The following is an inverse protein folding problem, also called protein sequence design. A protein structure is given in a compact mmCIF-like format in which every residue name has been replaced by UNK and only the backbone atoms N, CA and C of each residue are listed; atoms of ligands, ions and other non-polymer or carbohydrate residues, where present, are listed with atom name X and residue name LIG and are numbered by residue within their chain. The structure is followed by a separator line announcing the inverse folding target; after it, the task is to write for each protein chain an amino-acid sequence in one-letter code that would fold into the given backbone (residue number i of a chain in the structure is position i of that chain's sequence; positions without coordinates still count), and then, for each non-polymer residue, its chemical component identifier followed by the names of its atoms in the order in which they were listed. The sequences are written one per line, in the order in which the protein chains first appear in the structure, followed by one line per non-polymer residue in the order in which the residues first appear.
data_IF_112398758822
#
_entry.id   IF_112398758822
#
_cell.length_a   1.000
_cell.length_b   1.000
_cell.length_c   1.000
_cell.angle_alpha   90.00
_cell.angle_beta   90.00
_cell.angle_gamma   90.00
#
_symmetry.space_group_name_H-M   'P 1'
#
loop_
_entity.id
_entity.type
_entity.pdbx_description
1 polymer ?
#
# COMPACT_ATOMS: atom_id res chain seq x y z
N UNK A 1 -44.63 -77.54 47.37
CA UNK A 1 -45.44 -77.87 46.63
C UNK A 1 -45.42 -77.47 44.86
N UNK A 2 -45.87 -78.62 44.33
CA UNK A 2 -45.45 -79.09 43.08
C UNK A 2 -45.74 -77.87 42.01
N UNK A 3 -45.40 -77.67 40.48
CA UNK A 3 -45.18 -78.84 39.91
C UNK A 3 -44.69 -78.41 38.11
N UNK A 4 -43.58 -79.13 37.44
CA UNK A 4 -43.94 -79.23 36.14
C UNK A 4 -42.78 -78.43 34.78
N UNK A 5 -42.21 -78.87 34.57
CA UNK A 5 -41.69 -79.10 32.66
C UNK A 5 -40.67 -78.08 32.18
N UNK A 6 -39.55 -78.62 31.70
CA UNK A 6 -39.19 -78.02 30.52
C UNK A 6 -40.10 -78.24 29.29
N UNK A 7 -40.04 -77.01 27.98
CA UNK A 7 -39.67 -77.37 26.94
C UNK A 7 -38.81 -76.15 26.50
N UNK A 8 -37.82 -76.67 25.57
CA UNK A 8 -36.93 -75.36 24.52
C UNK A 8 -37.70 -75.01 23.55
N UNK A 9 -37.23 -74.01 22.45
CA UNK A 9 -37.02 -73.93 20.99
C UNK A 9 -36.69 -72.56 21.01
N UNK A 10 -35.88 -72.53 19.42
CA UNK A 10 -34.99 -71.22 19.02
C UNK A 10 -36.04 -70.41 18.68
N UNK A 11 -35.16 -69.02 18.59
CA UNK A 11 -35.45 -67.92 17.69
C UNK A 11 -34.43 -66.73 18.51
N UNK A 12 -33.97 -66.59 16.90
CA UNK A 12 -32.66 -65.81 16.53
C UNK A 12 -33.35 -64.98 15.75
N UNK A 13 -32.30 -63.73 16.78
CA UNK A 13 -33.06 -62.04 17.20
C UNK A 13 -32.02 -61.40 17.17
N UNK A 14 -30.86 -60.94 16.19
CA UNK A 14 -29.59 -60.56 16.42
C UNK A 14 -30.32 -58.95 16.80
N UNK A 15 -30.13 -57.95 17.97
CA UNK A 15 -30.21 -56.35 18.14
C UNK A 15 -28.44 -56.22 18.57
N UNK A 16 -28.26 -55.83 17.40
CA UNK A 16 -26.37 -54.56 17.15
C UNK A 16 -26.38 -53.44 18.53
N UNK A 17 -25.45 -53.75 19.08
CA UNK A 17 -25.12 -52.54 20.30
C UNK A 17 -24.07 -51.79 19.38
N UNK A 18 -24.00 -51.25 19.15
CA UNK A 18 -23.43 -50.06 18.47
C UNK A 18 -22.30 -49.01 19.47
N UNK A 19 -21.00 -50.16 19.56
CA UNK A 19 -20.00 -49.41 20.38
C UNK A 19 -19.30 -47.98 19.49
N UNK A 20 -19.62 -47.11 20.12
CA UNK A 20 -19.45 -45.69 19.72
C UNK A 20 -18.00 -45.52 20.34
N UNK A 21 -16.95 -45.89 19.15
CA UNK A 21 -15.40 -45.75 19.31
C UNK A 21 -15.27 -44.09 19.49
N UNK A 22 -15.03 -43.64 20.40
CA UNK A 22 -14.28 -42.47 20.88
C UNK A 22 -12.87 -42.32 20.24
N UNK A 23 -13.00 -41.84 18.63
CA UNK A 23 -11.77 -41.40 18.15
C UNK A 23 -11.02 -40.21 18.86
N UNK A 24 -10.26 -40.09 19.61
CA UNK A 24 -8.88 -39.51 20.28
C UNK A 24 -8.75 -39.06 19.26
N UNK A 25 -8.79 -37.70 18.46
CA UNK A 25 -8.29 -36.60 17.11
C UNK A 25 -6.97 -36.03 18.20
N UNK A 26 -5.82 -36.95 18.34
CA UNK A 26 -4.54 -35.88 18.48
C UNK A 26 -4.27 -34.56 18.18
N UNK A 27 -5.06 -33.90 18.42
CA UNK A 27 -4.73 -32.06 18.58
C UNK A 27 -3.31 -32.59 18.05
N UNK A 28 -2.37 -32.46 16.93
CA UNK A 28 -1.71 -31.90 16.93
C UNK A 28 -1.47 -30.24 17.24
N UNK A 29 -0.66 -30.35 18.13
CA UNK A 29 0.14 -29.40 19.33
C UNK A 29 0.46 -28.44 17.78
N UNK A 30 0.09 -27.34 17.33
CA UNK A 30 1.01 -26.68 16.53
C UNK A 30 2.41 -26.42 17.09
N UNK A 31 3.51 -26.51 16.54
CA UNK A 31 4.45 -25.92 17.02
C UNK A 31 4.47 -24.17 17.62
N UNK A 32 5.03 -24.20 18.81
CA UNK A 32 4.57 -22.74 19.16
C UNK A 32 5.10 -21.75 18.07
N UNK A 33 4.57 -20.91 17.51
CA UNK A 33 5.04 -19.76 16.68
C UNK A 33 5.98 -18.89 17.71
N UNK A 34 7.29 -19.16 17.22
CA UNK A 34 8.17 -18.32 17.80
C UNK A 34 8.27 -16.60 17.31
N UNK A 35 7.94 -15.66 18.34
CA UNK A 35 7.25 -13.99 17.78
C UNK A 35 8.91 -13.74 17.27
N UNK A 36 8.24 -12.71 16.32
CA UNK A 36 9.32 -12.03 16.32
C UNK A 36 9.96 -11.30 16.86
N UNK A 37 11.15 -10.77 17.83
CA UNK A 37 11.39 -9.37 18.90
C UNK A 37 12.17 -8.46 18.62
N UNK A 38 13.04 -8.67 17.14
CA UNK A 38 13.69 -7.57 16.64
C UNK A 38 13.31 -7.36 15.22
N UNK A 39 13.72 -6.30 14.96
CA UNK A 39 13.43 -5.65 13.36
C UNK A 39 14.17 -6.60 12.39
N UNK A 40 13.52 -6.36 11.24
CA UNK A 40 15.01 -7.05 9.96
C UNK A 40 15.85 -6.39 10.35
N UNK A 41 17.06 -7.33 9.30
CA UNK A 41 18.44 -6.82 9.04
C UNK A 41 18.23 -5.96 8.19
N UNK A 42 19.16 -4.65 8.29
CA UNK A 42 19.46 -4.05 6.80
C UNK A 42 20.56 -4.66 6.09
N UNK A 43 20.69 -5.09 5.02
CA UNK A 43 21.60 -5.14 4.24
C UNK A 43 22.90 -4.77 4.45
N UNK A 44 24.33 -5.86 4.33
CA UNK A 44 25.72 -5.21 4.38
C UNK A 44 25.84 -4.12 3.44
N UNK A 45 26.45 -3.18 3.59
CA UNK A 45 26.83 -2.49 2.21
C UNK A 45 27.99 -3.08 1.71
N UNK A 46 28.74 -3.44 2.43
CA UNK A 46 29.96 -4.49 1.98
C UNK A 46 29.63 -5.68 1.71
N UNK A 47 28.61 -6.16 1.22
CA UNK A 47 28.16 -7.51 0.73
C UNK A 47 28.78 -8.34 0.90
N UNK A 48 29.14 -9.74 2.02
CA UNK A 48 29.99 -10.58 1.96
C UNK A 48 29.85 -11.36 0.97
N UNK A 49 30.01 -11.14 -0.32
CA UNK A 49 30.66 -12.04 -1.99
C UNK A 49 31.07 -12.87 -1.54
N UNK A 50 30.91 -13.82 -0.89
CA UNK A 50 31.23 -15.63 -0.60
C UNK A 50 31.26 -15.82 -2.86
N UNK A 51 32.58 -15.94 -3.31
CA UNK A 51 32.78 -16.09 -4.77
C UNK A 51 32.05 -17.53 -5.20
N UNK A 52 31.47 -18.08 -3.98
CA UNK A 52 30.92 -19.85 -4.25
C UNK A 52 29.84 -19.20 -5.56
N UNK A 53 29.71 -19.85 -6.63
CA UNK A 53 28.75 -19.71 -7.79
C UNK A 53 27.27 -20.53 -7.03
N UNK A 54 26.23 -19.77 -7.21
CA UNK A 54 25.19 -20.23 -6.22
C UNK A 54 24.17 -20.38 -7.98
N UNK A 55 23.84 -22.00 -8.02
CA UNK A 55 23.05 -22.79 -9.10
C UNK A 55 21.64 -21.62 -8.85
N UNK A 56 20.84 -21.14 -9.57
CA UNK A 56 19.73 -20.29 -9.44
C UNK A 56 18.50 -21.64 -9.06
N UNK A 57 17.75 -21.12 -8.33
CA UNK A 57 16.66 -22.60 -7.64
C UNK A 57 15.48 -22.28 -9.13
N UNK A 58 15.25 -23.12 -10.09
CA UNK A 58 14.01 -23.57 -11.03
C UNK A 58 12.67 -22.73 -10.17
N UNK A 59 11.67 -22.46 -10.38
CA UNK A 59 10.64 -22.08 -10.42
C UNK A 59 9.79 -23.66 -9.78
N UNK A 60 9.72 -24.47 -10.55
CA UNK A 60 9.39 -26.21 -10.14
C UNK A 60 10.25 -26.43 -8.43
N UNK A 61 11.63 -26.21 -8.77
CA UNK A 61 12.22 -26.49 -7.19
C UNK A 61 11.59 -25.76 -6.02
N UNK A 62 11.75 -24.14 -6.35
CA UNK A 62 10.91 -23.47 -5.48
C UNK A 62 9.58 -23.67 -4.67
N UNK A 63 8.69 -23.96 -5.85
CA UNK A 63 7.59 -24.63 -5.36
C UNK A 63 7.34 -25.55 -4.70
N UNK A 64 8.25 -27.06 -4.74
CA UNK A 64 8.65 -27.87 -4.31
C UNK A 64 8.79 -27.80 -2.36
N UNK A 65 9.93 -26.85 -2.68
CA UNK A 65 10.55 -26.16 -1.22
C UNK A 65 11.75 -26.66 -1.19
N UNK A 66 12.50 -25.91 -0.80
CA UNK A 66 13.81 -25.70 -0.71
C UNK A 66 14.43 -26.33 1.08
N UNK A 67 15.88 -26.97 0.89
CA UNK A 67 16.23 -27.06 2.22
C UNK A 67 15.98 -25.96 3.21
N UNK A 68 16.32 -26.27 3.76
CA UNK A 68 15.90 -25.19 5.43
C UNK A 68 16.99 -24.25 5.46
N UNK A 69 18.55 -24.79 4.74
CA UNK A 69 20.01 -23.89 4.51
C UNK A 69 19.70 -23.35 3.57
N UNK A 70 18.87 -23.52 2.95
CA UNK A 70 18.78 -22.19 1.53
C UNK A 70 17.08 -22.17 0.77
N UNK A 71 16.77 -21.47 1.98
CA UNK A 71 15.77 -20.59 1.10
C UNK A 71 15.37 -20.00 0.36
N UNK A 72 14.32 -19.68 -0.59
CA UNK A 72 14.30 -18.87 -1.94
C UNK A 72 14.62 -17.15 -1.64
N UNK A 73 15.19 -17.07 -2.16
CA UNK A 73 15.97 -15.55 -1.90
C UNK A 73 14.73 -14.60 -2.91
N UNK A 74 13.55 -14.11 -2.40
CA UNK A 74 12.71 -13.32 -3.05
C UNK A 74 12.91 -11.69 -2.92
N UNK A 75 12.56 -11.00 -3.82
CA UNK A 75 13.55 -9.53 -3.61
C UNK A 75 12.01 -8.99 -4.21
N UNK A 76 11.41 -8.07 -3.20
CA UNK A 76 10.36 -7.22 -3.79
C UNK A 76 11.06 -5.53 -3.70
N UNK A 77 10.68 -4.73 -4.45
CA UNK A 77 11.03 -3.37 -4.34
C UNK A 77 9.72 -2.30 -4.45
N UNK A 78 10.00 -1.10 -4.01
CA UNK A 78 9.29 -0.11 -4.12
C UNK A 78 9.62 1.41 -3.33
N UNK A 79 8.82 2.42 -3.07
CA UNK A 79 9.38 3.36 -2.46
C UNK A 79 8.79 3.48 -1.23
N UNK A 80 7.70 2.26 -1.04
CA UNK A 80 7.10 2.64 0.47
C UNK A 80 6.73 3.66 1.16
N UNK A 81 6.44 5.27 0.55
CA UNK A 81 6.28 6.21 1.17
C UNK A 81 4.44 6.38 1.79
N UNK A 82 4.42 6.41 2.95
CA UNK A 82 3.39 6.31 3.92
C UNK A 82 2.97 4.70 4.41
N UNK A 83 3.89 4.28 4.69
CA UNK A 83 3.84 2.54 4.31
C UNK A 83 2.57 2.33 5.13
N UNK A 84 1.91 1.46 4.19
CA UNK A 84 0.38 1.22 4.64
C UNK A 84 0.04 -0.11 4.39
N UNK A 85 -1.24 -1.22 4.65
CA UNK A 85 -1.93 -2.25 4.85
C UNK A 85 -1.61 -3.07 3.01
N UNK A 86 -1.73 -1.94 2.45
CA UNK A 86 -1.52 -2.23 0.72
C UNK A 86 -0.29 -2.73 0.49
N UNK A 87 0.78 -2.54 1.01
CA UNK A 87 2.32 -2.45 1.27
C UNK A 87 2.44 -3.37 1.78
N UNK A 88 2.16 -3.88 3.39
CA UNK A 88 1.81 -5.31 3.79
C UNK A 88 1.27 -6.10 3.06
N UNK A 89 0.57 -6.34 2.78
CA UNK A 89 -0.01 -7.40 1.90
C UNK A 89 0.35 -7.93 0.59
N UNK A 90 1.42 -6.86 -0.05
CA UNK A 90 2.01 -7.48 -1.00
C UNK A 90 3.25 -8.33 -0.51
N UNK A 91 3.73 -7.50 0.15
CA UNK A 91 5.15 -8.32 1.29
C UNK A 91 4.57 -9.41 1.36
N UNK A 92 3.42 -9.57 2.14
CA UNK A 92 2.93 -10.64 2.43
C UNK A 92 2.60 -12.17 1.49
N UNK A 93 2.00 -11.74 0.42
CA UNK A 93 2.15 -12.51 -1.17
C UNK A 93 3.55 -12.76 -1.38
N UNK A 94 4.52 -11.71 -1.44
CA UNK A 94 6.17 -12.10 -1.81
C UNK A 94 6.41 -13.31 -0.95
N UNK A 95 6.39 -13.16 0.30
CA UNK A 95 6.85 -14.29 1.22
C UNK A 95 6.22 -15.35 1.56
N UNK A 96 5.34 -15.56 0.82
CA UNK A 96 4.38 -17.10 0.85
C UNK A 96 4.23 -17.56 -0.46
N UNK A 97 5.13 -16.76 -1.60
CA UNK A 97 5.09 -17.30 -2.69
C UNK A 97 5.57 -18.85 -3.00
N UNK A 98 6.91 -19.16 -1.90
CA UNK A 98 7.30 -20.37 -1.56
C UNK A 98 6.95 -21.34 -0.19
N UNK A 99 7.00 -22.15 0.04
CA UNK A 99 7.42 -23.16 1.17
C UNK A 99 8.69 -22.70 2.59
N UNK A 100 9.33 -21.86 1.60
CA UNK A 100 10.76 -22.02 2.07
C UNK A 100 11.04 -20.24 1.53
N UNK A 101 11.00 -19.46 2.16
CA UNK A 101 10.83 -18.02 1.52
C UNK A 101 11.56 -17.05 2.75
N UNK A 102 13.22 -16.28 1.85
CA UNK A 102 13.56 -15.42 3.00
C UNK A 102 13.27 -14.30 1.81
N UNK A 103 12.61 -13.27 2.45
CA UNK A 103 12.01 -11.87 1.63
C UNK A 103 13.11 -11.09 1.61
N UNK A 104 14.02 -9.98 0.74
CA UNK A 104 14.73 -9.05 0.79
C UNK A 104 13.89 -8.12 -0.02
N UNK A 105 13.59 -6.97 0.82
CA UNK A 105 12.69 -5.47 0.28
C UNK A 105 14.17 -4.43 0.02
N UNK A 106 13.95 -3.57 -1.47
CA UNK A 106 15.01 -2.94 -1.81
C UNK A 106 14.02 -1.55 -1.34
N UNK A 107 14.50 -0.83 -1.04
CA UNK A 107 13.80 0.60 -0.83
C UNK A 107 14.57 1.54 -1.51
N UNK A 108 14.09 2.87 -2.49
CA UNK A 108 14.68 3.30 -3.24
C UNK A 108 15.00 4.70 -2.34
N UNK A 109 16.19 5.32 -3.22
CA UNK A 109 16.32 6.62 -2.31
C UNK A 109 15.29 7.76 -2.85
N UNK A 110 15.26 8.58 -1.70
CA UNK A 110 14.73 9.83 -2.07
C UNK A 110 15.04 10.64 -3.57
N UNK A 111 16.52 10.74 -3.81
CA UNK A 111 16.86 11.28 -4.78
C UNK A 111 16.46 10.37 -6.27
N UNK A 112 16.52 9.12 -6.24
CA UNK A 112 16.04 8.31 -7.12
C UNK A 112 14.58 8.85 -7.05
N UNK A 113 13.67 8.53 -6.33
CA UNK A 113 12.12 8.98 -6.34
C UNK A 113 11.88 10.19 -7.11
N UNK A 114 11.99 11.22 -6.53
CA UNK A 114 11.93 12.18 -6.94
C UNK A 114 12.21 12.74 -8.65
N UNK A 115 13.82 11.76 -9.00
CA UNK A 115 14.21 12.04 -10.04
C UNK A 115 12.72 10.82 -11.25
N UNK A 116 12.68 9.57 -10.59
CA UNK A 116 11.39 9.15 -11.78
C UNK A 116 10.41 8.66 -11.25
N UNK A 117 9.77 9.14 -10.56
CA UNK A 117 8.03 9.32 -10.00
C UNK A 117 7.63 10.26 -9.51
N UNK A 118 8.12 11.55 -8.35
CA UNK A 118 7.66 12.47 -8.13
C UNK A 118 8.24 12.58 -6.59
N UNK A 119 7.64 13.28 -5.51
CA UNK A 119 7.99 13.35 -4.34
C UNK A 119 7.66 12.46 -3.47
N UNK A 120 8.09 12.51 -1.92
CA UNK A 120 7.75 11.82 -0.93
C UNK A 120 7.53 12.05 0.13
N UNK A 121 6.26 11.82 0.96
CA UNK A 121 6.14 12.70 2.09
C UNK A 121 7.01 12.04 3.40
N UNK A 122 7.26 10.75 3.44
CA UNK A 122 8.20 10.47 4.55
C UNK A 122 9.77 10.32 3.77
N UNK A 123 10.47 10.90 4.36
CA UNK A 123 12.11 10.31 3.77
C UNK A 123 12.61 9.73 4.00
N UNK A 124 13.37 9.30 3.32
CA UNK A 124 14.21 7.48 3.15
C UNK A 124 14.81 6.86 3.91
N UNK A 125 14.91 7.81 5.00
CA UNK A 125 15.17 7.08 6.42
C UNK A 125 14.19 6.61 7.30
N UNK A 126 12.81 7.32 7.01
CA UNK A 126 11.53 6.71 7.17
C UNK A 126 10.63 5.62 6.83
N UNK A 127 11.06 5.56 5.75
CA UNK A 127 10.43 4.54 4.60
C UNK A 127 11.85 3.28 5.47
N UNK A 128 13.00 3.25 5.58
CA UNK A 128 13.83 1.95 5.82
C UNK A 128 13.61 1.93 7.48
N UNK A 129 12.84 2.54 8.07
CA UNK A 129 12.81 1.93 9.60
C UNK A 129 11.21 1.57 9.35
N UNK A 130 9.99 2.22 8.73
CA UNK A 130 8.94 1.58 8.49
C UNK A 130 8.85 -0.06 8.14
N UNK A 131 9.78 -0.38 7.15
CA UNK A 131 10.35 -1.74 6.36
C UNK A 131 10.80 -2.94 7.70
N UNK A 132 11.41 -2.32 8.17
CA UNK A 132 12.11 -3.14 9.33
C UNK A 132 11.34 -3.78 10.10
N UNK A 133 10.19 -3.20 10.76
CA UNK A 133 8.98 -3.49 11.29
C UNK A 133 8.09 -4.29 10.48
N UNK A 134 8.32 -4.53 8.96
CA UNK A 134 6.85 -5.31 8.47
C UNK A 134 6.92 -7.15 8.92
N UNK A 135 6.24 -7.35 9.47
CA UNK A 135 5.82 -8.75 9.97
C UNK A 135 6.42 -9.99 9.01
N UNK A 136 6.88 -9.73 7.80
CA UNK A 136 6.95 -10.25 6.19
C UNK A 136 8.45 -10.52 5.85
N UNK A 137 8.76 -8.73 6.19
CA UNK A 137 10.66 -8.75 6.16
C UNK A 137 11.62 -9.06 6.80
N UNK A 138 12.84 -10.53 6.44
CA UNK A 138 13.77 -10.82 6.48
C UNK A 138 14.88 -9.68 6.25
N UNK A 139 14.61 -8.37 5.31
CA UNK A 139 16.10 -8.43 4.95
C UNK A 139 16.03 -6.61 4.28
N UNK A 140 16.15 -5.55 4.46
CA UNK A 140 15.57 -4.13 3.88
C UNK A 140 17.42 -4.08 3.03
N UNK A 141 17.32 -3.72 2.26
CA UNK A 141 18.09 -3.00 1.09
C UNK A 141 18.14 -1.58 0.79
N UNK A 142 19.11 -0.96 1.19
CA UNK A 142 19.17 0.28 0.90
C UNK A 142 19.04 0.99 0.15
N UNK A 143 18.98 2.42 -0.81
CA UNK A 143 19.34 2.80 -1.39
C UNK A 143 19.36 1.62 -3.02
N UNK A 144 17.70 0.98 -3.10
CA UNK A 144 17.77 0.64 -4.08
C UNK A 144 18.29 0.88 -5.47
N UNK A 145 18.24 0.37 -6.58
CA UNK A 145 18.52 0.43 -7.94
C UNK A 145 17.45 1.10 -8.31
N UNK A 146 16.56 2.24 -9.58
CA UNK A 146 15.77 2.19 -10.15
C UNK A 146 15.48 0.79 -11.05
N UNK A 147 16.49 0.12 -11.76
CA UNK A 147 16.39 -0.68 -12.47
C UNK A 147 17.57 -2.23 -12.13
N UNK A 148 16.95 -3.11 -11.89
CA UNK A 148 17.78 -4.24 -11.69
C UNK A 148 18.66 -4.49 -12.25
N UNK A 149 20.14 -4.68 -11.91
CA UNK A 149 21.15 -5.39 -12.85
C UNK A 149 21.57 -6.40 -12.59
N UNK A 150 22.20 -7.11 -12.93
CA UNK A 150 22.69 -8.66 -13.49
C UNK A 150 23.84 -8.67 -12.15
N UNK A 151 23.95 -7.82 -11.59
CA UNK A 151 25.45 -7.37 -10.52
C UNK A 151 24.62 -7.51 -9.49
N UNK A 152 23.82 -6.98 -9.06
CA UNK A 152 22.69 -6.80 -7.76
C UNK A 152 22.14 -7.82 -7.87
N UNK A 153 21.35 -8.23 -8.46
CA UNK A 153 20.79 -9.74 -8.37
C UNK A 153 22.21 -10.29 -8.09
N UNK A 154 23.14 -10.48 -8.46
CA UNK A 154 24.36 -11.71 -8.03
C UNK A 154 24.55 -11.36 -6.61
N UNK A 155 24.82 -10.03 -6.15
CA UNK A 155 25.23 -9.39 -5.09
C UNK A 155 24.49 -10.05 -4.21
N UNK A 156 23.19 -9.89 -4.01
CA UNK A 156 22.13 -10.36 -3.10
C UNK A 156 21.13 -11.77 -3.26
N UNK A 157 21.84 -12.03 -4.21
CA UNK A 157 21.71 -13.85 -4.59
C UNK A 157 20.03 -13.88 -5.04
N UNK A 158 19.96 -13.45 -5.24
CA UNK A 158 18.03 -13.09 -5.66
C UNK A 158 17.49 -14.54 -6.90
N UNK A 159 17.06 -14.85 -6.46
CA UNK A 159 16.59 -15.85 -7.22
C UNK A 159 14.60 -15.57 -7.87
N UNK A 160 14.01 -14.59 -7.48
CA UNK A 160 12.71 -14.18 -7.63
C UNK A 160 12.60 -12.65 -7.43
N UNK A 161 12.33 -12.18 -8.59
CA UNK A 161 11.46 -10.72 -7.96
C UNK A 161 9.90 -10.48 -7.86
N UNK A 162 9.80 -9.90 -7.19
CA UNK A 162 8.00 -9.94 -6.61
C UNK A 162 7.51 -9.00 -6.42
N UNK A 163 6.53 -8.30 -7.36
CA UNK A 163 5.99 -7.05 -7.92
C UNK A 163 4.48 -7.33 -8.59
N UNK A 164 3.53 -6.16 -8.60
CA UNK A 164 2.58 -6.16 -9.50
C UNK A 164 2.72 -6.30 -11.23
N UNK A 165 1.90 -6.95 -11.50
CA UNK A 165 2.16 -7.20 -13.27
C UNK A 165 2.23 -6.28 -13.75
N UNK A 166 1.49 -4.93 -13.66
CA UNK A 166 1.26 -3.86 -14.41
C UNK A 166 2.71 -3.08 -14.89
N UNK A 167 3.43 -3.04 -16.35
CA UNK A 167 4.32 -2.26 -16.87
C UNK A 167 4.30 -1.58 -15.86
N UNK A 168 5.98 -1.36 -15.45
CA UNK A 168 6.15 -0.30 -14.80
C UNK A 168 7.21 0.75 -15.63
N UNK A 169 6.37 1.79 -16.09
CA UNK A 169 6.71 2.78 -17.73
C UNK A 169 7.54 3.86 -16.29
N UNK A 170 9.01 3.61 -16.93
CA UNK A 170 9.81 5.20 -16.14
C UNK A 170 11.22 5.32 -17.19
N UNK A 171 11.70 6.30 -16.78
CA UNK A 171 13.20 6.52 -17.33
C UNK A 171 13.59 6.04 -18.85
N UNK A 172 11.83 6.20 -19.87
CA UNK A 172 12.39 5.75 -21.02
C UNK A 172 12.63 4.25 -21.47
N UNK A 173 12.23 3.72 -19.98
CA UNK A 173 11.80 2.05 -20.60
C UNK A 173 10.08 1.86 -20.78
N UNK A 174 9.55 1.17 -21.17
CA UNK A 174 8.18 0.46 -21.23
C UNK A 174 8.20 -0.25 -19.86
N UNK A 175 8.74 -1.00 -19.49
CA UNK A 175 8.33 -1.62 -18.28
C UNK A 175 9.92 -2.05 -17.81
N UNK A 176 10.93 -1.15 -16.75
CA UNK A 176 11.80 -1.96 -15.70
C UNK A 176 11.71 -3.26 -15.53
N UNK A 177 10.77 -4.04 -15.70
CA UNK A 177 10.91 -5.20 -14.98
C UNK A 177 11.05 -5.97 -16.52
N UNK A 178 10.75 -6.06 -17.85
CA UNK A 178 10.89 -6.38 -18.99
C UNK A 178 11.89 -7.82 -18.93
N UNK A 179 12.77 -7.77 -18.80
CA UNK A 179 14.27 -8.13 -18.49
C UNK A 179 14.16 -9.44 -17.46
N UNK A 180 13.93 -8.62 -16.32
CA UNK A 180 13.42 -9.85 -15.31
C UNK A 180 12.41 -10.66 -15.46
N UNK A 181 11.24 -10.75 -16.32
CA UNK A 181 10.27 -11.46 -16.91
C UNK A 181 10.76 -12.27 -17.85
N UNK A 182 11.23 -11.81 -19.03
CA UNK A 182 11.87 -12.68 -20.04
C UNK A 182 13.05 -13.47 -19.35
N UNK A 183 13.62 -13.56 -17.93
CA UNK A 183 14.13 -14.32 -17.31
C UNK A 183 13.33 -15.10 -16.86
N UNK A 184 12.22 -15.42 -16.80
CA UNK A 184 11.47 -16.00 -15.73
C UNK A 184 12.03 -16.09 -14.18
N UNK A 185 12.18 -14.89 -13.99
CA UNK A 185 12.15 -14.47 -12.49
C UNK A 185 11.74 -13.88 -11.71
N UNK A 186 10.14 -13.43 -12.66
CA UNK A 186 9.30 -12.47 -12.63
C UNK A 186 8.26 -13.30 -11.23
N UNK A 187 7.56 -12.56 -10.39
CA UNK A 187 6.47 -12.98 -10.10
C UNK A 187 5.67 -12.28 -9.30
N UNK A 188 4.26 -12.31 -10.09
CA UNK A 188 3.39 -10.96 -9.92
C UNK A 188 2.62 -11.30 -8.40
N UNK A 189 2.52 -10.47 -7.74
CA UNK A 189 1.58 -10.06 -7.01
C UNK A 189 0.49 -9.38 -7.26
N UNK A 190 -0.39 -9.28 -6.03
CA UNK A 190 -1.80 -8.84 -6.54
C UNK A 190 -2.00 -7.20 -5.47
N UNK A 191 -2.12 -6.17 -6.01
CA UNK A 191 -2.80 -4.83 -5.41
C UNK A 191 -3.74 -4.78 -4.17
N UNK A 192 -3.27 -4.46 -3.23
CA UNK A 192 -5.24 -4.07 -2.39
C UNK A 192 -5.98 -3.04 -2.84
N UNK A 193 -6.77 -3.41 -3.43
CA UNK A 193 -8.32 -2.14 -3.51
C UNK A 193 -8.08 -1.57 -2.37
N UNK A 194 -8.54 -0.48 -2.75
CA UNK A 194 -9.23 0.90 -1.67
C UNK A 194 -8.24 1.59 -0.62
N UNK A 195 -6.63 1.15 -1.46
CA UNK A 195 -6.03 1.55 -0.01
C UNK A 195 -4.40 1.59 -1.17
N UNK A 196 -4.07 3.29 -0.89
CA UNK A 196 -2.91 3.53 -1.62
C UNK A 196 -1.92 4.59 -0.94
N UNK A 197 -0.90 5.27 -1.21
CA UNK A 197 0.04 6.50 -0.71
C UNK A 197 -0.99 7.97 -1.24
N UNK A 198 -1.60 7.24 -2.49
CA UNK A 198 -2.02 8.83 -3.56
C UNK A 198 -3.45 9.21 -2.31
N UNK A 199 -4.02 8.10 -2.28
CA UNK A 199 -5.28 7.97 -1.70
C UNK A 199 -5.45 8.48 -0.23
N UNK A 200 -4.02 8.00 0.56
CA UNK A 200 -4.31 8.03 2.01
C UNK A 200 -3.66 9.89 1.63
N UNK A 201 -3.21 10.17 0.90
CA UNK A 201 -2.99 11.78 0.85
C UNK A 201 -4.20 12.49 0.57
N UNK A 202 -5.20 12.11 -0.49
CA UNK A 202 -6.02 12.93 -0.98
C UNK A 202 -7.44 12.62 0.17
N UNK A 203 -7.07 12.10 1.13
CA UNK A 203 -8.58 12.00 2.16
C UNK A 203 -7.85 13.59 3.44
N UNK A 204 -6.44 13.20 3.28
CA UNK A 204 -5.61 14.25 4.57
C UNK A 204 -5.97 15.75 3.66
N UNK A 205 -5.26 15.83 2.69
CA UNK A 205 -6.08 16.67 1.87
C UNK A 205 -6.96 17.80 1.71
N UNK A 206 -7.84 16.50 1.56
CA UNK A 206 -9.29 17.08 1.20
C UNK A 206 -10.04 17.48 2.15
N UNK A 207 -10.09 16.93 3.84
CA UNK A 207 -10.53 17.03 4.83
C UNK A 207 -9.75 18.45 5.72
N UNK A 208 -8.60 18.49 4.95
CA UNK A 208 -7.62 19.84 6.00
C UNK A 208 -7.98 20.93 4.90
N UNK A 209 -8.56 20.73 3.66
CA UNK A 209 -8.95 22.28 2.46
C UNK A 209 -10.59 22.35 3.42
N UNK A 210 -11.86 21.25 3.84
CA UNK A 210 -12.78 21.35 4.33
C UNK A 210 -12.72 22.13 5.77
N UNK A 211 -11.82 21.75 6.64
CA UNK A 211 -11.16 22.59 7.93
C UNK A 211 -10.94 23.64 7.79
N UNK A 212 -10.12 24.19 6.51
CA UNK A 212 -9.78 25.58 6.55
C UNK A 212 -10.85 26.52 6.16
N UNK A 213 -11.48 26.16 5.01
CA UNK A 213 -13.10 26.91 4.93
C UNK A 213 -13.74 26.98 5.81
N UNK A 214 -13.90 25.95 6.84
CA UNK A 214 -15.46 26.18 7.48
C UNK A 214 -14.52 26.94 8.93
N UNK A 215 -13.45 27.36 9.30
CA UNK A 215 -12.62 27.60 10.14
C UNK A 215 -12.64 29.42 9.50
N UNK A 216 -12.25 29.45 8.13
CA UNK A 216 -12.04 30.91 7.59
C UNK A 216 -13.63 32.17 7.71
N UNK A 217 -14.70 30.85 7.73
CA UNK A 217 -16.48 30.99 7.40
C UNK A 217 -17.06 31.58 9.40
N UNK A 218 -15.76 31.04 9.98
CA UNK A 218 -15.99 31.12 11.55
C UNK A 218 -15.30 32.52 12.13
N UNK A 219 -14.76 33.31 11.28
CA UNK A 219 -14.21 34.21 11.51
C UNK A 219 -12.50 33.87 11.46
N UNK A 220 -12.25 32.79 11.78
CA UNK A 220 -10.67 32.59 12.36
C UNK A 220 -9.42 33.20 10.78
N UNK A 221 -8.03 33.40 11.29
CA UNK A 221 -7.49 34.13 10.07
C UNK A 221 -7.10 33.31 9.48
N UNK A 222 -6.45 33.34 8.12
CA UNK A 222 -5.40 32.18 7.15
C UNK A 222 -3.61 31.93 8.38
N UNK A 223 -3.19 33.07 9.34
CA UNK A 223 -2.49 32.93 9.93
C UNK A 223 -2.53 32.08 10.75
N UNK A 224 -3.57 31.97 11.82
CA UNK A 224 -3.96 31.19 12.82
C UNK A 224 -4.18 30.00 12.20
N UNK A 225 -4.65 29.55 11.17
CA UNK A 225 -4.93 28.52 10.74
C UNK A 225 -3.56 27.98 9.65
N UNK A 226 -2.08 28.81 10.18
CA UNK A 226 -0.93 28.22 9.42
C UNK A 226 -1.21 28.03 8.01
N UNK A 227 -1.81 28.41 7.19
CA UNK A 227 -2.24 28.85 5.70
C UNK A 227 -1.45 29.91 4.69
N UNK A 228 -0.63 29.01 3.96
CA UNK A 228 0.45 30.29 3.32
C UNK A 228 -0.17 31.31 2.91
N UNK A 229 0.39 32.65 3.16
CA UNK A 229 0.03 33.94 2.35
C UNK A 229 -0.59 34.20 1.27
N UNK A 230 0.01 33.11 0.12
CA UNK A 230 -1.04 33.36 -1.14
C UNK A 230 -2.70 32.86 -1.18
N UNK A 231 -3.07 32.28 0.11
CA UNK A 231 -4.33 32.25 0.30
C UNK A 231 -4.88 32.98 0.54
N UNK A 232 -4.36 33.86 1.06
CA UNK A 232 -4.84 35.24 2.08
C UNK A 232 -5.35 36.36 1.42
N UNK A 233 -4.67 36.79 0.60
CA UNK A 233 -5.11 37.81 -0.95
C UNK A 233 -6.00 37.31 -1.75
N UNK A 234 -6.23 36.24 -2.04
CA UNK A 234 -7.11 35.37 -2.96
C UNK A 234 -8.43 35.36 -2.18
N UNK A 235 -8.31 35.04 -0.81
CA UNK A 235 -9.48 34.73 0.16
C UNK A 235 -10.21 36.29 0.20
N UNK A 236 -9.27 37.24 0.43
CA UNK A 236 -10.01 38.74 0.63
C UNK A 236 -10.17 39.48 -0.41
N UNK A 237 -9.90 39.45 -1.30
CA UNK A 237 -10.03 39.20 -2.92
C UNK A 237 -11.96 39.06 -3.39
N UNK A 238 -11.71 37.47 -2.64
CA UNK A 238 -13.24 36.94 -2.63
C UNK A 238 -14.24 37.66 -1.20
N UNK A 239 -13.95 37.87 -0.63
CA UNK A 239 -14.54 38.26 0.55
C UNK A 239 -14.97 39.81 0.22
N UNK A 240 -14.16 40.67 -0.51
CA UNK A 240 -14.17 41.77 -1.27
C UNK A 240 -15.46 41.60 -2.57
N UNK A 241 -15.28 40.50 -3.23
CA UNK A 241 -16.38 40.57 -4.05
C UNK A 241 -17.50 40.17 -3.32
N UNK A 242 -17.77 39.22 -2.35
CA UNK A 242 -18.88 38.58 -1.31
C UNK A 242 -19.71 39.84 -0.70
N UNK A 243 -18.86 40.97 -0.20
CA UNK A 243 -19.20 42.60 0.09
C UNK A 243 -19.78 43.27 -0.87
N UNK A 244 -19.13 43.12 -2.13
CA UNK A 244 -19.68 43.48 -3.36
C UNK A 244 -20.88 43.25 -3.77
N UNK A 245 -21.26 42.28 -3.76
CA UNK A 245 -22.57 41.13 -3.59
C UNK A 245 -23.66 41.84 -2.57
N UNK A 246 -23.20 41.56 -1.61
CA UNK A 246 -24.23 41.75 -0.59
C UNK A 246 -24.96 43.48 -0.63
N UNK A 247 -23.69 44.24 -1.35
CA UNK A 247 -24.07 45.98 -1.28
C UNK A 247 -24.92 46.02 -2.74
N UNK A 248 -24.77 44.65 -3.62
CA UNK A 248 -25.56 45.12 -4.70
C UNK A 248 -26.81 44.04 -4.36
N UNK A 249 -27.27 43.39 -3.26
CA UNK A 249 -28.00 42.69 -2.65
C UNK A 249 -29.03 43.94 -1.84
N UNK A 250 -28.37 44.53 -1.34
CA UNK A 250 -29.30 45.97 -0.88
C UNK A 250 -29.30 46.62 -1.93
N UNK A 251 -29.81 46.95 -3.21
CA UNK A 251 -29.37 47.72 -3.92
C UNK A 251 -30.48 47.01 -4.73
N UNK A 252 -30.90 45.28 -5.02
CA UNK A 252 -30.93 43.94 -5.90
C UNK A 252 -32.62 44.42 -4.41
N UNK A 253 -32.43 44.81 -3.17
CA UNK A 253 -33.98 44.54 -2.40
C UNK A 253 -35.04 45.44 -3.29
N UNK A 254 -34.23 46.12 -3.99
CA UNK A 254 -35.75 47.22 -4.88
C UNK A 254 -36.02 46.39 -6.39
N UNK A 255 -35.28 45.48 -6.10
CA UNK A 255 -35.75 44.72 -7.54
C UNK A 255 -36.10 43.36 -7.24
N UNK A 256 -36.99 42.52 -6.93
CA UNK A 256 -37.67 41.07 -6.77
C UNK A 256 -37.10 40.23 -7.33
N UNK A 257 -36.58 40.38 -8.85
CA UNK A 257 -37.01 39.84 -10.07
C UNK A 257 -35.05 38.99 -10.12
N UNK A 258 -34.18 39.21 -9.15
CA UNK A 258 -32.55 38.81 -10.03
C UNK A 258 -32.41 38.19 -8.41
N UNK A 259 -33.09 37.58 -7.29
CA UNK A 259 -32.56 37.04 -6.34
C UNK A 259 -32.70 35.62 -6.65
N UNK A 260 -33.87 35.17 -7.43
CA UNK A 260 -33.78 33.39 -7.90
C UNK A 260 -32.76 33.22 -8.81
N UNK A 261 -32.11 33.98 -9.20
CA UNK A 261 -30.93 34.54 -10.60
C UNK A 261 -29.77 33.91 -9.09
N UNK A 262 -29.21 34.45 -8.40
CA UNK A 262 -28.33 34.85 -6.97
C UNK A 262 -28.50 33.43 -6.57
N UNK A 263 -29.33 32.51 -5.69
CA UNK A 263 -29.60 31.62 -5.33
C UNK A 263 -29.42 30.40 -6.56
N UNK A 264 -29.67 30.22 -7.37
CA UNK A 264 -28.77 28.93 -8.46
C UNK A 264 -27.95 29.82 -8.60
N UNK A 265 -26.81 30.48 -9.04
CA UNK A 265 -25.85 31.07 -9.03
C UNK A 265 -24.92 30.72 -7.93
N UNK A 266 -25.04 30.65 -6.47
CA UNK A 266 -24.46 30.64 -5.28
C UNK A 266 -24.47 28.94 -5.17
N UNK A 267 -25.46 27.97 -5.54
CA UNK A 267 -25.17 26.99 -5.44
C UNK A 267 -24.10 26.34 -6.84
N UNK A 268 -24.52 26.77 -8.03
CA UNK A 268 -23.20 27.02 -8.97
C UNK A 268 -21.84 26.85 -8.71
N UNK A 269 -21.63 28.52 -8.13
CA UNK A 269 -20.15 28.42 -7.25
C UNK A 269 -19.94 27.89 -6.57
N UNK A 270 -20.86 27.61 -5.56
CA UNK A 270 -20.25 26.01 -4.69
C UNK A 270 -19.81 24.80 -5.59
N UNK A 271 -20.64 24.41 -6.36
CA UNK A 271 -20.54 23.43 -7.20
C UNK A 271 -18.67 23.51 -8.42
N UNK A 272 -19.09 24.90 -8.91
CA UNK A 272 -17.58 25.21 -9.53
C UNK A 272 -16.58 25.12 -8.44
N UNK A 273 -16.78 25.46 -7.10
CA UNK A 273 -16.01 25.55 -6.53
C UNK A 273 -14.91 24.21 -5.72
N UNK A 274 -15.84 23.41 -5.51
CA UNK A 274 -15.96 22.17 -5.55
C UNK A 274 -15.32 21.30 -6.70
N UNK A 275 -15.67 21.61 -7.90
CA UNK A 275 -14.92 21.38 -9.51
C UNK A 275 -13.21 21.99 -8.79
N UNK A 276 -13.01 23.06 -8.88
CA UNK A 276 -11.45 23.55 -8.74
C UNK A 276 -11.00 23.35 -7.37
N UNK A 277 -11.71 22.69 -6.28
CA UNK A 277 -10.68 22.01 -5.50
C UNK A 277 -10.39 21.23 -5.62
N UNK A 278 -11.57 19.97 -6.58
CA UNK A 278 -10.96 18.37 -6.77
C UNK A 278 -9.91 18.54 -7.95
N UNK A 279 -9.91 19.71 -8.84
CA UNK A 279 -8.89 19.76 -9.81
C UNK A 279 -7.01 20.28 -9.00
N UNK A 280 -7.63 20.84 -8.08
CA UNK A 280 -6.75 21.40 -7.15
C UNK A 280 -5.82 20.68 -6.77
N UNK A 281 -6.32 19.25 -6.01
CA UNK A 281 -6.28 18.64 -5.08
C UNK A 281 -5.59 17.04 -6.51
N UNK A 282 -6.27 16.73 -7.43
CA UNK A 282 -5.35 16.33 -8.69
C UNK A 282 -4.36 16.74 -8.86
N UNK A 283 -3.96 18.38 -9.48
CA UNK A 283 -2.66 18.74 -9.12
C UNK A 283 -1.96 18.50 -8.50
N UNK A 284 -2.12 18.69 -6.99
CA UNK A 284 -1.78 18.19 -6.15
C UNK A 284 -0.70 17.20 -5.97
N UNK A 285 -1.41 15.92 -6.15
CA UNK A 285 -1.39 14.62 -6.65
C UNK A 285 -0.39 14.03 -7.53
N UNK A 286 -0.72 14.54 -8.46
CA UNK A 286 0.47 14.83 -9.71
C UNK A 286 1.58 15.17 -9.69
N UNK A 287 1.97 15.81 -8.39
CA UNK A 287 3.45 16.03 -7.57
C UNK A 287 3.96 15.00 -7.24
N UNK A 288 3.05 13.73 -6.49
CA UNK A 288 3.61 12.69 -6.12
C UNK A 288 3.28 11.23 -7.44
N UNK A 289 3.24 11.74 -8.62
CA UNK A 289 3.04 11.11 -9.60
C UNK A 289 3.60 10.78 -10.81
N UNK A 290 3.94 10.38 -11.50
CA UNK A 290 5.09 10.17 -12.96
C UNK A 290 4.78 11.47 -13.56
N UNK A 291 3.64 12.14 -14.02
CA UNK A 291 3.54 12.75 -15.10
C UNK A 291 4.37 14.00 -14.73
N UNK A 292 4.26 15.20 -13.22
CA UNK A 292 4.99 16.12 -13.86
C UNK A 292 5.53 17.43 -12.62
N UNK A 293 6.81 16.37 -11.62
CA UNK A 293 6.84 17.00 -10.87
C UNK A 293 8.52 17.79 -11.45
N UNK A 294 8.65 17.65 -12.77
CA UNK A 294 9.91 18.51 -12.78
C UNK A 294 9.52 19.87 -13.36
N UNK A 295 8.30 19.93 -13.89
CA UNK A 295 8.21 21.68 -14.98
C UNK A 295 7.95 23.02 -14.01
N UNK A 296 7.73 22.50 -12.42
CA UNK A 296 7.07 23.39 -11.73
C UNK A 296 7.88 24.29 -10.96
N UNK A 297 9.92 23.80 -11.32
CA UNK A 297 10.79 24.46 -10.08
C UNK A 297 11.99 24.81 -10.70
N UNK A 298 11.46 25.86 -12.43
CA UNK A 298 12.67 26.29 -12.90
C UNK A 298 11.81 27.61 -13.78
N UNK A 299 10.69 28.28 -13.25
CA UNK A 299 10.42 29.82 -12.97
C UNK A 299 10.22 30.30 -11.88
#
# INVERSE_FOLDING_TARGET
MAKRRRNGSRGNGRTARGGVQAQQQQQRKRPPIKALREPAIFANRSGSASDTPQEKVTLAQARRGTPAQRPVRVYADGIFDLFHSGHARALMQAKNLFPNTQLIVGVCSDALTHKYKGYTVMTEDERYEALIHCRYVDEVVRDAPWTLTSEFLKKHRIDFVAHDDIPYTSAGSEDVYKHIKEAGMFVATQRTEGISTSDIITRIVRDYDVYVRRNLQRGYTARELNVGFIKEKKYRLQQQVDRMKETVRTVEEKSKHLVHRVEEKSHDLIYKWEEKSREFIGNFLELFGPDKAWHMIQE
#
